data_IF_332363750188
#
_entry.id   IF_332363750188
#
_cell.length_a   1.000
_cell.length_b   1.000
_cell.length_c   1.000
_cell.angle_alpha   90.00
_cell.angle_beta   90.00
_cell.angle_gamma   90.00
#
_symmetry.space_group_name_H-M   'P 1'
#
loop_
_entity.id
_entity.type
_entity.pdbx_description
1 polymer ?
#
# COMPACT_ATOMS: atom_id res chain seq x y z
N UNK A 1 14.65 15.53 1.20
CA UNK A 1 14.71 13.89 -0.23
C UNK A 1 13.71 14.14 -1.22
N UNK A 2 14.53 14.00 -2.21
CA UNK A 2 13.43 14.53 -3.42
C UNK A 2 12.77 12.99 -3.57
N UNK A 3 11.45 12.91 -3.36
CA UNK A 3 11.05 11.74 -4.23
C UNK A 3 10.67 11.24 -5.39
N UNK A 4 10.72 10.31 -5.66
CA UNK A 4 10.42 9.91 -7.20
C UNK A 4 8.82 10.58 -7.66
N UNK A 5 7.95 11.01 -8.57
CA UNK A 5 7.07 11.13 -8.91
C UNK A 5 7.21 9.71 -9.62
N UNK A 6 5.68 8.75 -9.53
CA UNK A 6 5.09 8.12 -9.83
C UNK A 6 5.23 8.02 -11.79
N UNK A 7 6.02 7.05 -12.21
CA UNK A 7 5.98 7.38 -13.64
C UNK A 7 5.08 6.96 -14.47
N UNK A 8 3.67 5.96 -14.16
CA UNK A 8 2.84 5.82 -14.61
C UNK A 8 1.58 6.50 -14.53
N UNK A 9 0.75 6.80 -15.30
CA UNK A 9 -0.66 7.43 -15.28
C UNK A 9 -1.79 6.81 -14.22
N UNK A 10 -1.60 4.59 -14.59
CA UNK A 10 -2.03 4.29 -14.11
C UNK A 10 -1.82 3.32 -13.32
N UNK A 11 -0.78 3.68 -12.17
CA UNK A 11 -0.13 3.07 -11.42
C UNK A 11 -1.12 2.69 -10.15
N UNK A 12 -1.32 0.92 -9.78
CA UNK A 12 -2.69 0.60 -9.00
C UNK A 12 -1.94 0.90 -7.40
N UNK A 13 -0.10 1.09 -7.32
CA UNK A 13 0.40 1.12 -5.83
C UNK A 13 0.26 3.06 -6.13
N UNK A 14 0.76 3.74 -6.88
CA UNK A 14 -0.04 4.99 -6.64
C UNK A 14 -1.11 5.44 -6.16
N UNK A 15 -2.17 4.43 -7.03
CA UNK A 15 -3.69 5.25 -6.17
C UNK A 15 -3.60 4.54 -4.92
N UNK A 16 -3.00 3.51 -4.81
CA UNK A 16 -3.66 3.08 -3.58
C UNK A 16 -2.73 4.31 -2.26
N UNK A 17 -1.42 4.62 -2.79
CA UNK A 17 -0.67 5.69 -1.96
C UNK A 17 -1.69 6.65 -1.90
N UNK A 18 -2.44 7.07 -2.69
CA UNK A 18 -3.46 8.15 -2.56
C UNK A 18 -4.40 7.74 -1.89
N UNK A 19 -5.60 7.28 -1.83
CA UNK A 19 -6.00 6.29 -1.15
C UNK A 19 -6.33 6.61 0.17
N UNK A 20 -4.81 6.10 0.82
CA UNK A 20 -4.07 5.56 2.27
C UNK A 20 -4.20 7.27 2.48
N UNK A 21 -3.42 8.20 2.01
CA UNK A 21 -3.18 9.70 2.30
C UNK A 21 -4.73 10.35 2.41
N UNK A 22 -5.81 10.05 1.88
CA UNK A 22 -6.81 10.66 2.02
C UNK A 22 -7.76 9.96 2.91
N UNK A 23 -8.08 8.69 3.49
CA UNK A 23 -8.63 8.10 4.55
C UNK A 23 -7.39 8.46 6.05
N UNK A 24 -6.46 8.29 5.89
CA UNK A 24 -5.60 8.47 7.06
C UNK A 24 -4.66 9.91 6.95
N UNK A 25 -5.25 10.91 6.85
CA UNK A 25 -4.46 12.14 6.89
C UNK A 25 -3.98 12.06 7.73
N UNK A 26 -2.49 12.88 8.24
CA UNK A 26 -1.19 12.65 8.74
C UNK A 26 -0.59 10.83 9.59
N UNK A 27 -0.94 9.81 8.75
CA UNK A 27 -0.55 9.16 8.70
C UNK A 27 0.95 8.74 7.54
N UNK A 28 1.93 8.72 8.19
CA UNK A 28 3.12 8.60 6.81
C UNK A 28 3.78 7.68 7.39
N UNK A 29 4.36 7.22 5.88
CA UNK A 29 4.98 5.74 5.87
C UNK A 29 6.25 5.76 4.73
N UNK A 30 7.00 5.35 4.86
CA UNK A 30 8.02 5.17 3.63
C UNK A 30 7.88 3.68 3.32
N UNK A 31 8.09 3.55 1.52
CA UNK A 31 8.04 2.43 1.14
C UNK A 31 8.70 2.15 -0.08
N UNK A 32 9.22 0.53 0.22
CA UNK A 32 10.45 0.07 -1.38
C UNK A 32 10.57 -0.94 -1.41
N UNK A 33 10.86 -0.99 -2.76
CA UNK A 33 11.30 -2.71 -3.62
C UNK A 33 12.33 -3.24 -3.12
N UNK A 34 12.38 -4.49 -2.58
CA UNK A 34 13.66 -5.10 -2.13
C UNK A 34 13.69 -6.42 -2.57
N UNK A 35 14.94 -6.79 -2.74
CA UNK A 35 15.27 -8.15 -3.97
C UNK A 35 14.46 -9.54 -3.16
N UNK A 36 14.25 -9.78 -1.89
CA UNK A 36 13.45 -10.87 -1.69
C UNK A 36 13.35 -10.13 0.10
N UNK A 37 12.21 -11.06 0.72
CA UNK A 37 12.09 -10.68 1.95
C UNK A 37 11.49 -12.25 3.04
N UNK A 38 12.84 -12.09 4.14
CA UNK A 38 12.76 -13.67 4.56
C UNK A 38 11.91 -13.26 6.36
N UNK A 39 11.52 -14.01 6.42
CA UNK A 39 11.10 -14.12 8.02
C UNK A 39 11.75 -14.70 9.02
N UNK A 40 12.16 -14.49 10.05
CA UNK A 40 12.28 -14.69 11.10
C UNK A 40 12.70 -16.66 11.02
N UNK A 41 12.32 -16.97 10.52
CA UNK A 41 11.85 -18.37 10.22
C UNK A 41 12.74 -18.85 9.13
N UNK A 42 12.82 -17.91 7.99
CA UNK A 42 13.43 -18.40 7.07
C UNK A 42 12.46 -18.37 5.67
N UNK A 43 11.12 -18.52 6.04
CA UNK A 43 10.41 -18.51 4.83
C UNK A 43 10.43 -17.20 3.95
N UNK A 44 10.49 -17.24 3.18
CA UNK A 44 10.12 -15.97 2.12
C UNK A 44 8.62 -15.22 2.13
N UNK A 45 8.24 -14.11 2.41
CA UNK A 45 6.84 -13.56 2.37
C UNK A 45 7.34 -12.56 1.49
N UNK A 46 5.53 -12.18 1.02
CA UNK A 46 5.74 -11.76 0.13
C UNK A 46 5.35 -9.62 0.56
N UNK A 47 5.25 -9.50 1.78
CA UNK A 47 5.41 -8.03 1.96
C UNK A 47 6.09 -7.72 3.87
N UNK A 48 5.93 -7.04 4.10
CA UNK A 48 6.64 -7.11 5.32
C UNK A 48 6.33 -5.21 5.89
N UNK A 49 5.58 -5.02 6.93
CA UNK A 49 5.66 -3.66 7.88
C UNK A 49 6.14 -3.49 8.80
N UNK A 50 6.85 -2.85 9.17
CA UNK A 50 7.99 -2.15 10.20
C UNK A 50 7.28 -1.44 11.07
N UNK A 51 6.98 -1.40 11.96
CA UNK A 51 6.27 -0.11 13.00
C UNK A 51 7.71 0.26 14.20
N UNK A 52 8.14 1.66 13.46
CA UNK A 52 9.55 2.19 14.78
C UNK A 52 8.69 2.10 16.14
N UNK A 53 9.70 1.91 16.97
CA UNK A 53 9.34 1.99 18.72
C UNK A 53 9.69 3.43 19.07
N UNK A 54 10.69 4.29 18.60
CA UNK A 54 10.93 5.65 18.73
C UNK A 54 9.96 6.85 17.93
N UNK A 55 9.66 7.53 18.91
CA UNK A 55 8.76 8.84 18.37
C UNK A 55 9.51 9.84 17.04
N UNK A 56 8.76 9.99 16.19
CA UNK A 56 9.20 10.41 15.47
C UNK A 56 9.94 9.50 13.55
N UNK A 57 9.87 8.25 13.86
CA UNK A 57 10.47 7.40 12.74
C UNK A 57 9.09 7.06 12.12
N UNK A 58 9.32 6.93 10.82
CA UNK A 58 8.43 6.65 10.18
C UNK A 58 8.01 4.97 10.43
N UNK A 59 6.89 4.32 10.07
CA UNK A 59 7.15 2.87 8.98
C UNK A 59 7.44 2.95 7.93
N UNK A 60 8.05 1.72 7.98
CA UNK A 60 8.53 0.94 6.70
C UNK A 60 7.99 -0.13 6.09
N UNK A 61 7.19 -0.12 4.63
CA UNK A 61 6.58 -0.99 4.25
C UNK A 61 7.61 -1.10 3.16
N UNK A 62 7.84 -2.62 2.80
CA UNK A 62 8.49 -3.47 2.40
C UNK A 62 7.99 -4.13 1.51
N UNK A 63 8.16 -4.56 0.05
CA UNK A 63 7.71 -5.38 -0.77
C UNK A 63 8.51 -6.25 -1.88
N UNK A 64 8.44 -7.34 -1.96
CA UNK A 64 9.44 -8.37 -1.96
C UNK A 64 9.46 -8.32 -3.82
N UNK A 65 10.46 -7.91 -4.45
CA UNK A 65 10.45 -7.76 -6.13
C UNK A 65 10.47 -8.88 -6.85
N UNK A 66 10.87 -10.07 -5.88
CA UNK A 66 10.11 -11.92 -6.92
C UNK A 66 8.42 -11.87 -6.83
N UNK A 67 7.45 -11.22 -6.47
CA UNK A 67 6.19 -10.99 -7.34
C UNK A 67 6.07 -10.22 -8.39
N UNK A 68 5.11 -11.15 -8.90
CA UNK A 68 4.51 -10.82 -9.95
C UNK A 68 3.70 -9.41 -10.16
N UNK A 69 3.79 -8.11 -10.85
CA UNK A 69 3.30 -6.99 -10.83
C UNK A 69 1.76 -6.62 -10.72
N UNK A 70 1.33 -7.86 -11.24
CA UNK A 70 0.01 -7.53 -10.87
C UNK A 70 -0.82 -7.86 -9.29
N UNK A 71 0.28 -8.84 -8.13
CA UNK A 71 -0.21 -9.44 -7.33
C UNK A 71 0.78 -8.27 -6.47
N UNK A 72 1.34 -6.67 -6.94
CA UNK A 72 2.11 -5.91 -5.72
C UNK A 72 1.15 -4.79 -5.06
N UNK A 73 0.00 -4.47 -5.87
CA UNK A 73 -1.26 -3.79 -5.50
C UNK A 73 -1.78 -4.27 -4.08
N UNK A 74 -2.38 -5.71 -4.38
CA UNK A 74 -2.71 -6.53 -3.01
C UNK A 74 -2.27 -6.58 -1.88
N UNK A 75 -0.74 -7.19 -2.43
CA UNK A 75 0.59 -6.79 -0.83
C UNK A 75 0.60 -5.13 -0.70
N UNK A 76 0.56 -4.97 -1.08
CA UNK A 76 1.17 -2.98 -0.87
C UNK A 76 -0.47 -2.55 0.21
N UNK A 77 -1.46 -2.98 -0.53
CA UNK A 77 -2.50 -2.61 0.59
C UNK A 77 -2.68 -3.40 1.61
N UNK A 78 -2.33 -4.36 1.94
CA UNK A 78 -2.21 -5.31 3.21
C UNK A 78 -1.26 -4.63 4.00
N UNK A 79 -0.28 -4.34 3.24
CA UNK A 79 0.96 -3.48 4.26
C UNK A 79 0.99 -2.10 4.71
N UNK A 80 -0.10 -1.38 3.82
CA UNK A 80 -0.97 -0.18 4.25
C UNK A 80 -1.91 -0.04 5.30
N UNK A 81 -2.42 -1.45 5.25
CA UNK A 81 -3.56 -1.70 6.42
C UNK A 81 -2.86 -1.73 7.99
N UNK A 82 -1.71 -2.50 8.00
CA UNK A 82 -0.72 -2.49 8.87
C UNK A 82 -0.36 -1.22 9.81
N UNK A 83 0.10 -0.24 8.67
CA UNK A 83 0.68 1.34 9.09
C UNK A 83 -0.73 2.04 9.56
N UNK A 84 -1.83 1.19 8.79
CA UNK A 84 -3.13 2.71 9.33
C UNK A 84 -3.54 1.77 11.08
N UNK A 85 -3.31 0.73 11.52
CA UNK A 85 -3.33 0.01 12.43
C UNK A 85 -2.20 0.50 13.69
N UNK A 86 -1.49 0.32 13.27
CA UNK A 86 0.37 0.53 14.19
C UNK A 86 0.09 -0.68 14.65
N UNK A 87 0.75 -1.12 15.62
CA UNK A 87 1.49 -2.22 16.78
C UNK A 87 -0.01 -2.54 17.21
N UNK A 88 -0.50 -3.78 16.89
CA UNK A 88 -1.68 -4.54 17.47
C UNK A 88 -1.41 -5.84 18.39
N UNK A 89 -1.86 -6.32 19.05
CA UNK A 89 -1.96 -7.65 19.15
C UNK A 89 -2.28 -8.40 18.55
N UNK A 90 -3.27 -8.48 17.96
CA UNK A 90 -3.58 -9.14 16.56
C UNK A 90 -3.39 -8.85 15.26
N UNK A 91 -2.83 -9.43 14.54
CA UNK A 91 -2.25 -9.07 13.56
C UNK A 91 -2.80 -8.73 12.37
N UNK A 92 -4.36 -9.58 11.90
CA UNK A 92 -5.58 -9.54 11.71
C UNK A 92 -6.59 -9.75 11.60
N UNK A 93 -6.77 -8.90 13.17
CA UNK A 93 -7.85 -8.32 13.41
C UNK A 93 -8.90 -7.51 13.21
N UNK A 94 -9.85 -6.87 13.45
CA UNK A 94 -11.03 -6.66 12.60
C UNK A 94 -10.56 -5.17 12.36
N UNK A 95 -10.22 -4.33 12.98
CA UNK A 95 -9.32 -3.35 12.86
C UNK A 95 -8.20 -3.13 11.26
N UNK A 96 -7.57 -4.45 11.49
CA UNK A 96 -6.96 -4.74 10.10
C UNK A 96 -7.85 -4.73 8.63
N UNK A 97 -8.72 -5.67 9.16
CA UNK A 97 -10.26 -6.02 8.28
C UNK A 97 -10.82 -4.59 7.28
N UNK A 98 -10.94 -3.80 8.58
CA UNK A 98 -11.92 -2.55 8.08
C UNK A 98 -10.69 -1.70 7.61
N UNK A 99 -9.45 -1.29 7.96
CA UNK A 99 -8.55 -0.50 7.26
C UNK A 99 -8.74 -1.40 5.54
N UNK A 100 -8.02 -2.33 5.86
CA UNK A 100 -7.51 -3.27 4.23
C UNK A 100 -8.96 -2.83 3.51
N UNK A 101 -10.51 -3.18 4.25
CA UNK A 101 -11.57 -3.18 3.25
C UNK A 101 -11.67 -1.39 2.96
N UNK A 102 -11.30 -0.59 3.65
CA UNK A 102 -11.33 0.90 3.57
C UNK A 102 -10.76 1.09 2.78
N UNK A 103 -9.53 1.14 2.71
CA UNK A 103 -8.79 1.16 1.65
C UNK A 103 -8.76 0.73 0.15
N UNK A 104 -9.58 -0.17 0.26
CA UNK A 104 -9.73 -1.11 -1.35
C UNK A 104 -10.55 -0.26 -2.27
N UNK A 105 -11.62 -0.12 -0.80
CA UNK A 105 -13.26 0.57 -1.41
C UNK A 105 -12.69 2.08 -1.84
N UNK A 106 -11.72 2.67 -1.27
CA UNK A 106 -11.77 4.23 -1.46
C UNK A 106 -10.29 3.99 -2.82
N UNK A 107 -9.62 2.81 -3.22
CA UNK A 107 -8.60 2.62 -4.28
C UNK A 107 -9.57 2.56 -5.89
N UNK A 108 -10.78 1.91 -5.60
CA UNK A 108 -11.79 1.69 -6.38
C UNK A 108 -12.30 2.56 -6.83
N UNK A 109 -12.98 3.59 -5.66
CA UNK A 109 -13.80 5.11 -6.30
C UNK A 109 -12.35 6.26 -7.05
N UNK A 110 -11.29 5.85 -6.48
CA UNK A 110 -10.27 6.70 -7.54
C UNK A 110 -9.79 6.32 -8.45
N UNK A 111 -9.69 4.94 -8.92
CA UNK A 111 -9.51 4.24 -10.10
C UNK A 111 -10.65 4.69 -10.96
N UNK A 112 -12.02 4.70 -10.64
CA UNK A 112 -13.38 5.60 -11.38
C UNK A 112 -12.94 6.43 -11.79
N UNK A 113 -12.79 7.29 -10.53
CA UNK A 113 -12.85 8.98 -10.96
C UNK A 113 -11.54 9.38 -12.10
N UNK A 114 -9.99 8.81 -11.88
CA UNK A 114 -9.26 9.27 -12.14
C UNK A 114 -8.72 8.29 -14.15
N UNK A 115 -9.24 7.19 -13.93
CA UNK A 115 -9.38 6.02 -15.19
C UNK A 115 -10.82 5.83 -15.98
N UNK A 116 -11.66 5.26 -15.45
CA UNK A 116 -12.80 5.09 -15.84
C UNK A 116 -13.29 6.61 -17.21
N UNK A 117 -13.11 7.43 -16.92
CA UNK A 117 -13.27 8.85 -17.63
C UNK A 117 -12.80 8.64 -18.73
N UNK A 118 -11.38 7.57 -19.40
CA UNK A 118 -10.89 6.74 -20.72
C UNK A 118 -11.77 6.53 -21.56
N UNK A 119 -12.69 5.57 -21.02
CA UNK A 119 -13.86 4.68 -21.61
C UNK A 119 -14.83 5.64 -22.91
N UNK A 120 -15.05 6.87 -22.34
CA UNK A 120 -15.35 7.80 -23.33
C UNK A 120 -15.17 8.18 -24.85
N UNK A 121 -13.83 8.75 -24.64
CA UNK A 121 -12.85 9.00 -25.73
C UNK A 121 -12.82 8.26 -27.13
N UNK A 122 -12.87 6.58 -27.02
CA UNK A 122 -12.41 6.01 -28.20
C UNK A 122 -13.36 5.70 -29.50
N UNK A 123 -13.94 6.51 -29.61
CA UNK A 123 -14.95 6.45 -30.41
C UNK A 123 -15.90 7.62 -31.60
N UNK A 124 -14.30 7.79 -32.41
CA UNK A 124 -14.24 8.86 -33.55
C UNK A 124 -13.34 8.28 -34.76
#
# INVERSE_FOLDING_TARGET
>A
MRRFKDPFLNSPCGLLALAFAELYPGKEYDAQLVPDIVDKEGSQVCGCTTIPKEPGERPLVEISGQLRIVDMPEIFAHELAHVATGNQEDDHGPKFEEAFEAIHAKYEELAEQYLGNEKEQDHE
#
